data_IF_061731399144
#
_entry.id   IF_061731399144
#
_cell.length_a   1.000
_cell.length_b   1.000
_cell.length_c   1.000
_cell.angle_alpha   90.00
_cell.angle_beta   90.00
_cell.angle_gamma   90.00
#
_symmetry.space_group_name_H-M   'P 1'
#
loop_
_entity.id
_entity.type
_entity.pdbx_description
1 polymer ?
#
# COMPACT_ATOMS: atom_id res chain seq x y z
N UNK A 1 -5.03 12.10 -7.48
CA UNK A 1 -3.51 11.57 -8.32
C UNK A 1 -3.73 10.32 -8.44
N UNK A 2 -2.01 9.98 -8.99
CA UNK A 2 -2.28 8.56 -9.83
C UNK A 2 -0.69 8.23 -9.79
N UNK A 3 -0.44 7.00 -8.99
CA UNK A 3 0.20 6.38 -8.81
C UNK A 3 1.04 5.38 -9.32
N UNK A 4 1.83 5.56 -10.57
CA UNK A 4 2.44 4.19 -10.91
C UNK A 4 2.89 2.75 -10.16
N UNK A 5 2.84 1.58 -10.12
CA UNK A 5 2.89 0.71 -8.80
C UNK A 5 3.76 -0.72 -9.01
N UNK A 6 3.68 -1.30 -10.41
CA UNK A 6 4.63 -2.08 -11.02
C UNK A 6 3.62 -3.49 -10.50
N UNK A 7 4.41 -4.65 -10.03
CA UNK A 7 3.40 -5.64 -9.63
C UNK A 7 3.41 -5.02 -7.92
N UNK A 8 1.70 -4.99 -8.23
CA UNK A 8 1.01 -4.65 -6.58
C UNK A 8 0.01 -5.16 -6.78
N UNK A 9 -0.26 -5.32 -5.74
CA UNK A 9 -1.85 -5.85 -5.44
C UNK A 9 -2.32 -5.54 -4.15
N UNK A 10 -2.85 -4.66 -4.35
CA UNK A 10 -3.65 -3.89 -3.12
C UNK A 10 -4.38 -4.51 -2.24
N UNK A 11 -5.15 -5.18 -3.20
CA UNK A 11 -6.46 -6.19 -2.23
C UNK A 11 -6.19 -7.31 -1.16
N UNK A 12 -4.87 -7.77 -1.90
CA UNK A 12 -4.11 -8.85 -0.86
C UNK A 12 -3.20 -8.17 -0.14
N UNK A 13 -2.85 -7.09 -0.33
CA UNK A 13 -1.71 -6.31 1.00
C UNK A 13 -2.64 -6.09 1.94
N UNK A 14 -4.04 -5.44 1.79
CA UNK A 14 -4.92 -5.24 2.98
C UNK A 14 -5.09 -6.29 3.30
N UNK A 15 -5.63 -7.32 2.96
CA UNK A 15 -6.20 -8.73 3.60
C UNK A 15 -5.30 -10.08 3.69
N UNK A 16 -4.01 -9.59 4.06
CA UNK A 16 -2.75 -10.77 4.13
C UNK A 16 -2.40 -10.90 6.20
N UNK A 17 -3.56 -9.89 6.50
CA UNK A 17 -3.08 -9.76 8.15
C UNK A 17 -1.83 -9.12 8.63
N UNK A 18 -1.09 -8.33 7.95
CA UNK A 18 0.14 -8.36 8.06
C UNK A 18 0.07 -7.26 9.31
N UNK A 19 -1.10 -6.55 9.80
CA UNK A 19 -1.04 -5.53 10.72
C UNK A 19 -1.94 -6.29 11.86
N UNK A 20 -1.87 -5.85 13.27
CA UNK A 20 -2.74 -6.08 14.16
C UNK A 20 -4.21 -5.04 14.19
N UNK A 21 -3.78 -3.67 13.07
CA UNK A 21 -4.80 -2.71 12.97
C UNK A 21 -5.61 -3.14 11.52
N UNK A 22 -6.69 -2.76 11.93
CA UNK A 22 -7.77 -2.94 10.94
C UNK A 22 -7.46 -2.44 9.52
N UNK A 23 -7.58 -3.44 8.18
CA UNK A 23 -7.13 -3.03 7.47
C UNK A 23 -7.69 -1.49 6.56
N UNK A 24 -7.65 -0.64 5.60
CA UNK A 24 -8.37 0.24 5.52
C UNK A 24 -9.64 -0.41 5.07
N UNK A 25 -10.71 0.58 5.14
CA UNK A 25 -12.42 -0.20 5.22
C UNK A 25 -12.64 0.29 3.69
N UNK A 26 -13.14 -0.84 3.04
CA UNK A 26 -13.49 -1.40 1.73
C UNK A 26 -15.09 -1.02 2.15
N UNK A 27 -15.16 -0.11 0.53
CA UNK A 27 -16.41 0.30 0.47
C UNK A 27 -16.22 0.54 -1.08
N UNK A 28 -17.29 -0.20 -1.63
CA UNK A 28 -17.60 -0.34 -3.64
C UNK A 28 -15.76 -0.32 -4.29
N UNK A 29 -15.33 -1.29 -3.83
CA UNK A 29 -13.81 -1.40 -4.01
C UNK A 29 -12.78 -0.61 -4.29
N UNK A 30 -13.15 0.19 -2.98
CA UNK A 30 -12.38 1.54 -2.82
C UNK A 30 -11.88 1.38 -1.35
N UNK A 31 -10.50 1.49 -0.88
CA UNK A 31 -9.92 1.44 0.71
C UNK A 31 -9.60 2.78 0.74
N UNK A 32 -10.51 3.04 2.14
CA UNK A 32 -10.99 4.42 2.54
C UNK A 32 -9.80 4.56 4.21
N UNK A 33 -9.40 5.23 4.27
CA UNK A 33 -8.97 5.54 5.54
C UNK A 33 -8.46 7.10 5.80
N UNK A 34 -8.41 7.49 7.43
CA UNK A 34 -7.75 8.48 7.69
C UNK A 34 -6.54 8.74 7.67
N UNK A 35 -6.01 9.66 7.09
CA UNK A 35 -4.23 9.93 7.43
C UNK A 35 -4.08 11.39 7.67
N UNK A 36 -2.87 11.12 8.93
CA UNK A 36 -2.57 12.53 9.27
C UNK A 36 -1.15 13.15 7.98
N UNK A 37 -1.59 14.35 7.62
CA UNK A 37 -0.69 14.25 6.69
C UNK A 37 -0.43 16.51 7.16
N UNK A 38 0.72 16.49 7.17
CA UNK A 38 1.27 17.64 8.10
C UNK A 38 0.45 18.23 9.11
N UNK A 39 0.11 17.24 9.69
CA UNK A 39 -0.78 17.62 10.68
C UNK A 39 -2.42 17.68 10.95
N UNK A 40 -2.57 17.69 9.22
CA UNK A 40 -4.00 17.50 8.91
C UNK A 40 -4.31 16.67 8.62
N UNK A 41 -5.81 16.08 9.48
CA UNK A 41 -6.65 14.77 9.40
C UNK A 41 -7.09 14.95 7.84
N UNK A 42 -6.19 13.93 6.82
CA UNK A 42 -6.97 13.76 5.65
C UNK A 42 -7.47 12.63 5.11
N UNK A 43 -8.93 12.12 5.00
CA UNK A 43 -9.61 11.40 4.61
C UNK A 43 -9.25 11.22 3.33
N UNK A 44 -8.95 9.58 2.94
CA UNK A 44 -8.19 9.02 1.66
C UNK A 44 -8.57 8.01 0.83
N UNK A 45 -8.89 7.59 -0.24
CA UNK A 45 -9.46 6.82 -0.60
C UNK A 45 -8.21 6.07 -1.59
N UNK A 46 -8.24 5.11 -1.51
CA UNK A 46 -7.60 4.27 -2.82
C UNK A 46 -8.01 3.09 -3.50
N UNK A 47 -7.71 3.05 -4.93
CA UNK A 47 -8.16 2.15 -5.81
C UNK A 47 -7.11 1.78 -6.59
N UNK A 48 -7.16 0.04 -6.95
CA UNK A 48 -6.02 -0.17 -7.80
C UNK A 48 -6.73 -0.13 -8.73
N UNK A 49 -6.11 0.40 -10.14
CA UNK A 49 -6.59 -0.01 -11.58
C UNK A 49 -5.33 -0.26 -12.66
N UNK A 50 -5.01 -1.61 -12.53
CA UNK A 50 -4.21 -2.26 -13.40
C UNK A 50 -3.21 -1.61 -13.68
N UNK A 51 -2.46 -1.86 -12.07
CA UNK A 51 -0.74 -0.71 -12.27
C UNK A 51 -0.62 0.24 -11.81
N UNK A 52 -1.69 0.98 -11.86
CA UNK A 52 -1.93 2.35 -11.85
C UNK A 52 -2.65 2.14 -9.95
N UNK A 53 -2.49 2.59 -8.71
CA UNK A 53 -2.89 2.92 -7.66
C UNK A 53 -3.39 4.60 -7.80
N UNK A 54 -4.83 4.79 -8.14
CA UNK A 54 -5.48 5.83 -7.85
C UNK A 54 -5.44 6.06 -6.44
N UNK A 55 -5.51 7.66 -6.07
CA UNK A 55 -5.10 7.98 -4.77
C UNK A 55 -6.60 9.44 -4.86
N UNK A 56 -7.43 9.13 -3.73
CA UNK A 56 -8.21 10.33 -3.79
C UNK A 56 -8.27 11.36 -2.26
N UNK A 57 -7.56 11.93 -2.28
CA UNK A 57 -7.89 13.12 -1.11
C UNK A 57 -9.33 13.79 -1.06
N UNK A 58 -9.75 13.50 0.22
CA UNK A 58 -11.02 14.68 0.58
C UNK A 58 -11.39 16.05 0.85
N UNK A 59 -9.81 16.56 1.14
CA UNK A 59 -9.58 17.57 1.18
C UNK A 59 -8.11 18.33 0.90
N UNK A 60 -7.97 19.64 0.92
CA UNK A 60 -6.91 19.95 0.24
C UNK A 60 -6.03 19.56 0.86
N UNK A 61 -4.39 19.11 0.15
CA UNK A 61 -3.29 18.41 1.24
C UNK A 61 -2.28 18.50 0.15
N UNK A 62 -0.40 18.84 0.49
CA UNK A 62 0.25 18.99 -1.01
C UNK A 62 0.65 17.18 -1.18
N UNK A 63 0.01 17.50 -2.89
CA UNK A 63 0.46 16.03 -3.52
C UNK A 63 1.58 15.28 -2.72
N UNK A 64 2.81 16.06 -2.86
CA UNK A 64 4.21 15.66 -2.95
C UNK A 64 3.68 14.73 -1.16
N UNK A 65 3.80 15.48 -0.53
CA UNK A 65 3.66 14.98 0.86
C UNK A 65 2.64 13.77 0.86
N UNK A 66 1.42 13.30 0.32
CA UNK A 66 0.61 12.56 0.53
C UNK A 66 1.30 11.41 -0.18
N UNK A 67 1.68 11.80 -1.33
CA UNK A 67 2.31 10.84 -2.32
C UNK A 67 3.27 10.31 -1.82
N UNK A 68 4.38 10.47 -0.69
CA UNK A 68 5.65 10.08 -0.48
C UNK A 68 5.04 8.95 0.94
N UNK A 69 3.81 9.54 1.48
CA UNK A 69 3.02 8.81 2.66
C UNK A 69 2.31 7.60 2.17
N UNK A 70 1.54 7.87 0.91
CA UNK A 70 1.28 6.53 0.63
C UNK A 70 2.29 5.59 -0.60
N UNK A 71 3.22 6.16 -0.89
CA UNK A 71 4.77 4.98 -1.38
C UNK A 71 5.46 4.60 0.21
N UNK A 72 4.92 5.05 1.42
CA UNK A 72 5.52 4.56 2.45
C UNK A 72 4.89 3.24 3.00
N UNK A 73 3.77 3.95 3.17
CA UNK A 73 2.13 2.52 3.60
C UNK A 73 2.47 1.45 2.82
N UNK A 74 2.58 1.46 1.10
CA UNK A 74 2.35 0.42 0.38
C UNK A 74 4.06 -0.41 0.37
N UNK A 75 4.78 0.04 1.17
CA UNK A 75 6.38 -0.20 0.54
C UNK A 75 6.56 0.27 -1.41
N UNK A 76 6.02 0.89 -2.06
CA UNK A 76 6.19 1.16 -3.41
C UNK A 76 7.48 1.38 -3.98
N UNK A 77 8.52 1.58 -2.93
CA UNK A 77 9.90 2.06 -3.68
C UNK A 77 10.61 0.35 -3.57
N UNK A 78 10.17 -0.48 -2.49
CA UNK A 78 10.90 -1.92 -2.48
C UNK A 78 10.88 -2.50 -4.04
N UNK A 79 12.55 -3.46 -4.12
CA UNK A 79 12.57 -3.80 -5.45
C UNK A 79 11.98 -5.01 -5.05
N UNK A 80 10.64 -5.36 -5.64
CA UNK A 80 9.85 -6.48 -5.72
C UNK A 80 10.42 -7.51 -6.60
N UNK A 81 10.97 -7.10 -7.54
CA UNK A 81 11.34 -8.02 -8.51
C UNK A 81 12.90 -8.40 -8.82
N UNK A 82 13.92 -7.80 -7.66
CA UNK A 82 15.03 -8.31 -7.25
C UNK A 82 14.21 -8.96 -6.00
N UNK A 83 13.52 -9.06 -5.42
CA UNK A 83 12.73 -9.71 -3.94
C UNK A 83 12.54 -11.20 -4.62
N UNK A 84 11.38 -11.24 -5.64
CA UNK A 84 11.14 -12.42 -6.28
C UNK A 84 12.24 -13.30 -7.15
N UNK A 85 13.26 -12.69 -7.60
CA UNK A 85 14.93 -13.32 -7.99
C UNK A 85 14.93 -13.67 -6.90
N UNK A 86 15.08 -13.16 -5.60
CA UNK A 86 16.06 -13.57 -4.56
C UNK A 86 15.23 -15.37 -3.99
N UNK A 87 13.86 -15.45 -4.30
CA UNK A 87 13.11 -15.96 -3.62
C UNK A 87 13.38 -17.28 -4.29
N UNK A 88 13.20 -16.81 -5.90
CA UNK A 88 13.63 -18.17 -6.67
C UNK A 88 14.51 -18.65 -6.64
N UNK A 89 16.01 -18.28 -6.40
CA UNK A 89 17.33 -18.49 -6.17
C UNK A 89 17.39 -19.25 -4.56
N UNK A 90 16.05 -19.29 -4.00
CA UNK A 90 16.41 -19.69 -3.00
C UNK A 90 15.49 -21.07 -3.10
N UNK A 91 14.55 -20.90 -4.27
CA UNK A 91 13.86 -22.65 -4.77
C UNK A 91 12.43 -22.60 -3.76
N UNK A 92 12.00 -21.19 -3.56
CA UNK A 92 10.99 -20.49 -2.71
C UNK A 92 10.07 -20.37 -4.08
N UNK A 93 10.04 -20.47 -5.26
CA UNK A 93 9.30 -19.72 -6.26
C UNK A 93 7.78 -20.16 -5.99
N UNK A 94 7.44 -21.22 -5.04
CA UNK A 94 6.26 -22.11 -5.09
C UNK A 94 5.32 -20.76 -4.08
N UNK A 95 5.95 -19.96 -3.65
CA UNK A 95 5.66 -18.91 -2.58
C UNK A 95 4.79 -17.69 -3.81
N UNK A 96 5.65 -17.71 -4.14
CA UNK A 96 5.35 -16.37 -5.51
C UNK A 96 3.79 -16.41 -6.20
N UNK A 97 3.64 -17.84 -6.22
CA UNK A 97 2.45 -18.60 -7.14
C UNK A 97 1.10 -18.05 -6.26
N UNK A 98 1.04 -17.79 -4.91
CA UNK A 98 0.07 -17.47 -4.33
C UNK A 98 -0.26 -15.94 -3.68
N UNK A 99 1.44 -15.42 -3.95
CA UNK A 99 1.64 -14.07 -2.91
C UNK A 99 2.18 -13.11 -3.97
N UNK A 100 1.78 -13.27 -5.43
CA UNK A 100 2.40 -12.03 -6.08
C UNK A 100 1.91 -10.72 -6.00
N UNK A 101 2.69 -9.83 -6.29
CA UNK A 101 1.88 -8.16 -6.26
C UNK A 101 1.70 -8.01 -4.44
N UNK A 102 2.04 -8.80 -3.42
CA UNK A 102 1.83 -8.54 -1.77
C UNK A 102 3.13 -7.73 -1.96
N UNK A 103 2.84 -6.38 -0.94
CA UNK A 103 4.22 -5.65 -0.23
C UNK A 103 3.91 -5.78 1.40
N UNK A 104 4.57 -5.23 1.96
CA UNK A 104 4.55 -4.35 2.95
C UNK A 104 4.06 -3.68 3.80
N UNK A 105 2.93 -3.85 4.73
CA UNK A 105 2.31 -3.26 4.93
C UNK A 105 2.53 -2.39 5.95
N UNK A 106 3.37 -0.90 5.75
CA UNK A 106 3.84 0.14 6.81
C UNK A 106 3.29 0.46 7.57
N UNK A 107 3.07 0.71 8.82
CA UNK A 107 2.39 1.43 10.08
C UNK A 107 2.49 2.73 9.51
N UNK A 108 1.09 3.52 9.71
CA UNK A 108 0.99 4.45 9.45
C UNK A 108 1.47 6.07 9.98
N UNK A 109 1.83 5.50 11.01
CA UNK A 109 2.59 5.84 12.74
C UNK A 109 3.43 5.30 13.18
N UNK A 110 4.64 5.75 13.80
CA UNK A 110 5.34 4.72 14.52
C UNK A 110 4.57 4.67 15.77
N UNK A 111 4.12 5.42 16.39
CA UNK A 111 3.82 5.42 17.81
C UNK A 111 2.26 4.52 17.63
N UNK A 112 1.78 4.18 16.32
CA UNK A 112 0.47 3.09 16.49
C UNK A 112 0.64 1.62 16.47
N UNK A 113 2.20 1.23 16.23
CA UNK A 113 2.60 -0.02 16.52
C UNK A 113 3.54 -0.23 17.84
N UNK A 114 3.03 0.04 19.02
CA UNK A 114 3.61 -0.64 20.36
C UNK A 114 2.97 -2.11 20.72
#
# INVERSE_FOLDING_TARGET
>A
MRIPVGDFDLEMTQRSGQTSQPPWREVEGAFRELLIIERVPCPVEVRDEAGVLRVRPYVDVPQKTLREKIEYIFDLKFDIEDFYTFLEDKNLSYTLDSSRGLRLFLAKDPFECV
#
